data_IF_646155557341
#
_entry.id   IF_646155557341
#
_cell.length_a   1.000
_cell.length_b   1.000
_cell.length_c   1.000
_cell.angle_alpha   90.00
_cell.angle_beta   90.00
_cell.angle_gamma   90.00
#
_symmetry.space_group_name_H-M   'P 1'
#
loop_
_entity.id
_entity.type
_entity.pdbx_description
1 polymer ?
#
# COMPACT_ATOMS: atom_id res chain seq x y z
N UNK A 1 12.34 10.50 9.32
CA UNK A 1 11.18 11.03 9.24
C UNK A 1 10.94 11.02 7.42
N UNK A 2 12.10 11.36 6.60
CA UNK A 2 11.46 11.43 5.32
C UNK A 2 10.45 10.26 4.85
N UNK A 3 11.17 8.87 5.08
CA UNK A 3 9.90 7.95 4.67
C UNK A 3 9.10 7.77 5.03
N UNK A 4 8.84 8.08 6.71
CA UNK A 4 7.21 8.79 7.13
C UNK A 4 6.56 8.99 6.46
N UNK A 5 6.98 10.41 6.23
CA UNK A 5 6.26 11.70 5.32
C UNK A 5 6.00 11.27 3.76
N UNK A 6 6.48 10.21 3.07
CA UNK A 6 6.63 9.56 2.08
C UNK A 6 5.18 8.44 1.86
N UNK A 7 5.74 7.73 2.97
CA UNK A 7 4.40 6.55 3.09
C UNK A 7 2.98 7.54 3.96
N UNK A 8 3.10 8.27 4.47
CA UNK A 8 1.90 8.93 5.19
C UNK A 8 1.53 9.96 3.80
N UNK A 9 2.18 10.42 2.84
CA UNK A 9 1.35 11.06 1.54
C UNK A 9 0.95 10.17 0.62
N UNK A 10 1.20 8.51 0.26
CA UNK A 10 0.88 7.44 -0.29
C UNK A 10 -0.95 7.10 0.11
N UNK A 11 -0.56 7.02 1.81
CA UNK A 11 -1.70 6.91 2.40
C UNK A 11 -2.87 7.85 2.24
N UNK A 12 -2.50 9.33 2.50
CA UNK A 12 -3.71 10.51 2.00
C UNK A 12 -3.87 10.16 0.95
N UNK A 13 -3.34 9.92 -0.29
CA UNK A 13 -3.60 9.83 -1.81
C UNK A 13 -4.06 8.63 -2.03
N UNK A 14 -4.25 7.42 -1.49
CA UNK A 14 -5.02 6.44 -1.66
C UNK A 14 -6.44 5.88 -0.90
N UNK A 15 -6.25 7.08 -0.08
CA UNK A 15 -7.63 7.63 0.67
C UNK A 15 -8.25 7.71 -0.23
N UNK A 16 -8.38 8.54 -1.28
CA UNK A 16 -9.38 9.17 -2.08
C UNK A 16 -9.42 8.13 -3.31
N UNK A 17 -8.18 7.23 -3.52
CA UNK A 17 -7.97 6.45 -4.48
C UNK A 17 -9.49 5.39 -4.56
N UNK A 18 -9.97 5.11 -3.10
CA UNK A 18 -11.16 4.11 -3.78
C UNK A 18 -12.07 4.77 -4.16
N UNK A 19 -12.62 5.60 -4.27
CA UNK A 19 -13.81 6.36 -5.19
C UNK A 19 -13.08 6.44 -6.34
N UNK A 20 -11.97 6.83 -6.55
CA UNK A 20 -11.89 6.88 -8.46
C UNK A 20 -11.82 5.53 -8.98
N UNK A 21 -11.47 4.47 -8.13
CA UNK A 21 -11.38 3.29 -8.32
C UNK A 21 -13.19 2.55 -8.77
N UNK A 22 -13.65 3.06 -7.75
CA UNK A 22 -15.13 2.85 -8.02
C UNK A 22 -15.89 3.79 -9.34
N UNK A 23 -15.43 4.59 -9.62
CA UNK A 23 -16.36 5.20 -10.58
C UNK A 23 -15.71 4.62 -11.93
N UNK A 24 -14.37 4.19 -11.88
CA UNK A 24 -14.02 4.05 -13.04
C UNK A 24 -13.90 2.32 -13.26
N UNK A 25 -14.32 1.57 -12.47
CA UNK A 25 -15.56 0.02 -13.10
C UNK A 25 -17.06 0.83 -13.28
N UNK A 26 -17.31 1.62 -13.29
CA UNK A 26 -18.63 1.85 -14.08
C UNK A 26 -18.74 1.88 -15.55
N UNK A 27 -17.39 2.38 -15.93
CA UNK A 27 -16.84 2.15 -17.34
C UNK A 27 -16.55 1.19 -17.67
N UNK A 28 -15.83 0.53 -17.11
CA UNK A 28 -15.03 -0.55 -17.53
C UNK A 28 -14.81 -1.79 -16.68
N UNK A 29 -14.31 -3.15 -17.26
CA UNK A 29 -14.17 -4.05 -16.32
C UNK A 29 -13.05 -4.00 -15.02
N UNK A 30 -12.86 -4.72 -13.94
CA UNK A 30 -11.61 -4.33 -13.14
C UNK A 30 -10.30 -4.69 -13.87
N UNK A 31 -9.83 -5.57 -14.34
CA UNK A 31 -8.99 -5.89 -14.98
C UNK A 31 -8.24 -4.54 -16.25
N UNK A 32 -9.36 -4.27 -16.84
CA UNK A 32 -9.07 -3.36 -17.77
C UNK A 32 -9.04 -2.33 -17.06
N UNK A 33 -9.54 -1.57 -16.00
CA UNK A 33 -8.97 -0.24 -15.18
C UNK A 33 -7.53 -0.67 -14.41
N UNK A 34 -7.91 -2.01 -14.14
CA UNK A 34 -5.70 -2.16 -13.17
C UNK A 34 -4.96 -1.83 -14.32
N UNK A 35 -5.32 -2.31 -15.70
CA UNK A 35 -4.21 -2.67 -16.56
C UNK A 35 -3.74 -1.30 -16.95
N UNK A 36 -5.18 -0.18 -17.35
CA UNK A 36 -4.55 1.06 -17.85
C UNK A 36 -4.59 1.90 -16.86
N UNK A 37 -4.51 1.73 -15.60
CA UNK A 37 -4.10 2.64 -14.81
C UNK A 37 -2.59 2.72 -14.02
N UNK A 38 -2.43 1.21 -14.27
CA UNK A 38 -0.52 0.95 -13.91
C UNK A 38 0.12 0.92 -15.06
N UNK A 39 -0.06 0.22 -16.39
CA UNK A 39 0.53 1.48 -17.44
C UNK A 39 0.89 2.80 -17.80
N UNK A 40 -0.46 4.03 -17.70
CA UNK A 40 -0.77 4.71 -17.06
C UNK A 40 0.77 5.67 -16.30
N UNK A 41 0.44 4.93 -15.01
CA UNK A 41 1.45 5.39 -13.45
C UNK A 41 2.85 4.70 -14.35
N UNK A 42 3.54 3.91 -15.44
CA UNK A 42 4.45 3.42 -15.16
C UNK A 42 5.19 4.46 -16.67
N UNK A 43 4.22 4.91 -17.68
CA UNK A 43 4.12 5.81 -18.60
C UNK A 43 4.83 7.06 -17.69
N UNK A 44 3.96 7.69 -16.62
CA UNK A 44 4.22 9.04 -15.72
C UNK A 44 5.75 9.15 -15.11
N UNK A 45 6.33 7.92 -15.25
CA UNK A 45 7.56 7.53 -14.35
C UNK A 45 8.57 8.05 -15.43
N UNK A 46 8.68 7.98 -16.92
CA UNK A 46 9.49 8.31 -17.92
C UNK A 46 10.06 9.27 -17.96
N UNK A 47 9.53 10.36 -18.11
CA UNK A 47 10.05 11.71 -17.57
C UNK A 47 11.29 11.74 -16.15
N UNK A 48 10.95 11.59 -15.13
CA UNK A 48 11.82 11.21 -13.95
C UNK A 48 12.63 10.28 -14.20
N UNK A 49 12.40 9.13 -14.64
CA UNK A 49 13.37 8.04 -15.01
C UNK A 49 14.82 8.53 -16.26
N UNK A 50 14.05 9.06 -17.21
CA UNK A 50 15.27 10.08 -18.01
C UNK A 50 15.70 11.15 -17.52
N UNK A 51 15.23 12.03 -16.18
CA UNK A 51 15.79 12.78 -15.78
C UNK A 51 17.05 12.07 -14.72
N UNK A 52 16.75 11.37 -14.35
CA UNK A 52 17.63 10.92 -12.94
C UNK A 52 18.74 10.27 -13.77
N UNK A 53 18.59 9.48 -15.08
CA UNK A 53 19.82 8.89 -15.76
C UNK A 53 20.70 10.13 -16.17
N UNK A 54 19.97 11.40 -16.39
CA UNK A 54 20.76 12.30 -16.80
C UNK A 54 22.11 12.73 -15.92
N UNK A 55 21.62 12.76 -14.74
CA UNK A 55 21.91 13.35 -13.55
C UNK A 55 22.59 12.54 -12.42
N UNK A 56 23.02 10.66 -12.65
CA UNK A 56 23.57 10.03 -11.99
C UNK A 56 24.55 9.69 -12.99
N UNK A 57 26.29 9.47 -11.95
CA UNK A 57 27.17 9.11 -12.57
C UNK A 57 26.81 7.38 -13.00
N UNK A 58 27.12 6.83 -14.18
CA UNK A 58 27.40 5.72 -14.50
C UNK A 58 27.38 4.47 -13.37
N UNK A 59 26.58 3.84 -12.73
CA UNK A 59 26.61 2.70 -11.97
C UNK A 59 28.24 1.79 -11.76
N UNK A 60 28.53 2.06 -11.22
CA UNK A 60 29.98 1.06 -11.22
C UNK A 60 29.61 -0.63 -11.51
N UNK A 61 30.57 -0.90 -11.83
CA UNK A 61 30.15 -2.66 -12.58
C UNK A 61 30.35 -3.54 -11.09
N UNK A 62 29.46 -3.96 -10.81
CA UNK A 62 29.32 -4.55 -9.25
C UNK A 62 28.74 -3.66 -8.46
N UNK A 63 27.62 -2.79 -8.15
CA UNK A 63 26.96 -2.50 -7.55
C UNK A 63 25.47 -2.96 -7.33
N UNK A 64 25.42 -2.90 -6.55
CA UNK A 64 24.02 -3.69 -6.14
C UNK A 64 22.94 -2.80 -7.02
N UNK A 65 23.09 -1.48 -6.59
CA UNK A 65 22.05 -0.67 -7.35
C UNK A 65 22.40 -1.05 -8.93
N UNK A 66 22.99 -1.43 -9.38
CA UNK A 66 23.43 -1.82 -11.11
C UNK A 66 22.99 -2.73 -11.34
N UNK A 67 22.69 -3.84 -10.50
CA UNK A 67 21.99 -5.17 -10.95
C UNK A 67 21.04 -5.00 -11.64
N UNK A 68 20.71 -5.13 -12.89
CA UNK A 68 19.97 -5.77 -13.99
C UNK A 68 18.89 -6.51 -13.77
N UNK A 69 19.76 -7.87 -13.40
CA UNK A 69 19.22 -8.92 -13.10
C UNK A 69 18.30 -8.64 -12.00
N UNK A 70 19.01 -8.05 -10.95
CA UNK A 70 17.89 -8.26 -9.38
C UNK A 70 17.02 -7.17 -9.41
N UNK A 71 17.00 -6.10 -10.39
CA UNK A 71 16.27 -5.27 -10.72
C UNK A 71 14.83 -5.93 -11.61
N UNK A 72 15.31 -6.64 -12.15
CA UNK A 72 13.83 -7.38 -13.39
C UNK A 72 13.65 -8.42 -12.43
N UNK A 73 13.97 -9.32 -11.76
CA UNK A 73 13.59 -10.47 -10.74
C UNK A 73 12.82 -9.84 -9.56
N UNK A 74 13.40 -9.18 -9.06
CA UNK A 74 12.23 -8.23 -8.20
C UNK A 74 11.45 -7.36 -8.83
N UNK A 75 11.21 -6.85 -9.91
CA UNK A 75 10.21 -5.85 -10.30
C UNK A 75 9.33 -6.55 -11.03
N UNK A 76 9.45 -8.31 -11.66
CA UNK A 76 8.69 -8.90 -12.08
C UNK A 76 8.19 -9.78 -10.69
N UNK A 77 8.44 -9.89 -9.65
CA UNK A 77 8.30 -10.76 -8.28
C UNK A 77 7.28 -9.42 -7.91
N UNK A 78 7.54 -8.65 -7.47
CA UNK A 78 6.56 -7.16 -6.88
C UNK A 78 5.27 -7.13 -7.49
N UNK A 79 5.55 -7.04 -9.38
CA UNK A 79 4.45 -6.58 -10.07
C UNK A 79 3.49 -7.93 -9.80
N UNK A 80 4.06 -9.31 -9.81
CA UNK A 80 3.42 -10.21 -10.27
C UNK A 80 2.37 -10.20 -8.88
N UNK A 81 2.85 -9.84 -7.87
CA UNK A 81 1.85 -10.41 -6.26
C UNK A 81 1.32 -8.78 -6.32
N UNK A 82 1.78 -7.65 -6.79
CA UNK A 82 0.77 -6.60 -6.55
C UNK A 82 -0.06 -7.00 -7.73
N UNK A 83 -0.48 -7.15 -9.09
CA UNK A 83 -1.02 -8.07 -9.63
C UNK A 83 -2.02 -8.62 -8.97
N UNK A 84 -1.74 -9.35 -8.45
CA UNK A 84 -2.71 -10.58 -7.41
C UNK A 84 -3.43 -9.93 -6.50
N UNK A 85 -2.47 -8.90 -5.55
CA UNK A 85 -3.10 -8.35 -4.57
C UNK A 85 -4.75 -6.94 -5.71
N UNK A 86 -3.60 -6.17 -6.15
CA UNK A 86 -4.92 -5.15 -7.19
C UNK A 86 -5.87 -5.99 -7.71
N UNK A 87 -6.15 -7.44 -7.98
CA UNK A 87 -7.15 -7.75 -8.93
C UNK A 87 -7.82 -8.23 -7.51
N UNK A 88 -7.70 -8.91 -6.87
CA UNK A 88 -8.29 -9.19 -5.95
C UNK A 88 -9.10 -8.55 -4.95
N UNK A 89 -8.54 -7.24 -5.27
CA UNK A 89 -9.50 -5.69 -4.05
C UNK A 89 -10.24 -5.56 -5.55
N UNK A 90 -9.78 -5.12 -6.77
CA UNK A 90 -11.01 -4.69 -8.03
C UNK A 90 -11.87 -5.08 -8.02
N UNK A 91 -11.60 -6.92 -8.32
CA UNK A 91 -12.92 -7.99 -8.63
C UNK A 91 -13.78 -7.82 -6.97
N UNK A 92 -13.32 -7.63 -6.15
CA UNK A 92 -13.64 -7.46 -4.44
C UNK A 92 -14.84 -6.47 -4.16
N UNK A 93 -13.99 -5.24 -4.92
CA UNK A 93 -14.96 -3.90 -4.79
C UNK A 93 -16.23 -4.01 -5.71
N UNK A 94 -16.47 -5.17 -6.66
CA UNK A 94 -17.57 -5.41 -7.02
C UNK A 94 -18.70 -6.34 -6.42
N UNK A 95 -18.35 -6.95 -4.93
CA UNK A 95 -19.32 -7.60 -4.21
C UNK A 95 -18.97 -7.17 -2.67
N UNK A 96 -18.57 -6.49 -2.35
CA UNK A 96 -18.44 -5.47 -1.28
C UNK A 96 -18.62 -3.89 -0.88
N UNK A 97 -19.10 -3.21 0.04
CA UNK A 97 -18.51 -2.03 0.18
C UNK A 97 -17.20 -1.05 0.37
N UNK A 98 -17.00 -0.23 -0.18
CA UNK A 98 -15.58 0.35 0.35
C UNK A 98 -15.27 0.47 1.39
N UNK A 99 -16.13 0.67 2.34
CA UNK A 99 -15.83 0.28 3.80
C UNK A 99 -15.22 -0.20 4.15
N UNK A 100 -16.06 -1.88 3.63
CA UNK A 100 -15.63 -3.30 4.36
C UNK A 100 -14.10 -3.72 3.58
N UNK A 101 -14.35 -3.24 1.96
CA UNK A 101 -13.05 -3.42 1.48
C UNK A 101 -11.79 -2.80 1.91
N UNK A 102 -11.65 -1.59 2.55
CA UNK A 102 -10.67 -0.77 3.17
C UNK A 102 -10.07 -1.62 4.86
N UNK A 103 -11.28 -1.80 5.27
CA UNK A 103 -11.00 -2.59 6.70
C UNK A 103 -10.18 -3.61 6.41
N UNK A 104 -11.02 -5.04 5.48
CA UNK A 104 -10.27 -5.81 5.47
C UNK A 104 -8.98 -6.08 4.73
N UNK A 105 -8.39 -5.07 3.68
CA UNK A 105 -7.57 -4.38 3.19
C UNK A 105 -6.39 -4.32 4.22
N UNK A 106 -6.98 -3.86 5.56
CA UNK A 106 -6.30 -3.04 6.75
C UNK A 106 -5.51 -4.28 7.21
N UNK A 107 -6.50 -5.64 7.11
CA UNK A 107 -5.73 -6.52 8.04
C UNK A 107 -4.35 -6.85 7.56
N UNK A 108 -3.30 -5.91 6.75
CA UNK A 108 -2.00 -6.40 6.59
C UNK A 108 -1.28 -5.68 7.93
N UNK A 109 -1.90 -5.05 8.29
CA UNK A 109 -1.40 -4.43 9.55
C UNK A 109 -0.93 -5.33 10.37
N UNK A 110 -1.52 -6.70 10.80
CA UNK A 110 -1.21 -7.35 11.72
C UNK A 110 -0.56 -8.92 10.91
N UNK A 111 -0.64 -8.71 9.09
CA UNK A 111 -0.20 -10.01 8.22
C UNK A 111 1.33 -9.71 8.03
N UNK A 112 1.54 -8.17 8.13
CA UNK A 112 3.13 -8.14 7.88
C UNK A 112 3.71 -8.14 8.66
N UNK A 113 3.54 -8.14 10.15
CA UNK A 113 4.81 -7.83 11.47
C UNK A 113 4.68 -10.06 11.55
N UNK A 114 3.28 -10.77 11.38
CA UNK A 114 3.14 -11.82 11.48
C UNK A 114 3.94 -12.96 10.60
N UNK A 115 3.97 -12.82 8.72
CA UNK A 115 4.88 -13.32 8.08
C UNK A 115 6.13 -12.74 8.15
N UNK A 116 6.74 -11.48 8.71
CA UNK A 116 7.85 -11.15 8.88
C UNK A 116 8.49 -11.88 9.92
N UNK A 117 7.85 -12.45 11.32
CA UNK A 117 8.54 -13.00 11.96
C UNK A 117 8.94 -14.30 11.63
N UNK A 118 8.40 -14.85 10.50
CA UNK A 118 8.29 -16.67 9.50
C UNK A 118 9.78 -16.30 8.59
N UNK A 119 10.31 -15.18 8.17
CA UNK A 119 11.09 -14.24 7.55
C UNK A 119 12.32 -13.66 8.57
N UNK A 120 12.23 -13.95 9.68
CA UNK A 120 13.18 -13.81 11.02
C UNK A 120 13.79 -12.06 10.63
N UNK A 121 12.13 -11.21 11.00
CA UNK A 121 12.06 -10.01 11.12
C UNK A 121 11.82 -9.78 12.65
N UNK A 122 13.03 -8.87 13.03
CA UNK A 122 12.75 -8.86 14.97
C UNK A 122 11.28 -7.67 14.77
N UNK A 123 10.68 -7.39 15.25
CA UNK A 123 9.62 -6.40 15.35
C UNK A 123 9.69 -6.13 16.45
N UNK A 124 9.11 -5.17 17.25
CA UNK A 124 9.49 -4.59 18.69
C UNK A 124 8.06 -4.33 19.45
N UNK A 125 8.47 -4.71 20.66
CA UNK A 125 6.76 -4.74 21.07
C UNK A 125 6.11 -3.56 21.15
N UNK A 126 6.67 -2.08 20.78
CA UNK A 126 5.97 -1.04 20.55
C UNK A 126 4.99 -1.40 19.01
N UNK A 127 5.78 -1.62 18.06
CA UNK A 127 5.15 -1.74 16.70
C UNK A 127 3.88 -3.26 16.80
N UNK A 128 4.20 -4.19 17.43
CA UNK A 128 3.07 -4.98 18.28
C UNK A 128 1.73 -4.20 18.79
N UNK A 129 2.26 -3.64 19.87
CA UNK A 129 1.30 -2.66 20.86
C UNK A 129 0.22 -1.57 19.58
N UNK A 130 1.22 -1.20 18.67
CA UNK A 130 0.49 0.11 17.67
C UNK A 130 -0.29 -0.58 16.44
N UNK A 131 0.06 -1.60 16.17
CA UNK A 131 -0.76 -2.67 15.66
C UNK A 131 -1.71 -2.94 15.80
N UNK A 132 -2.33 -3.41 17.15
CA UNK A 132 -3.34 -4.11 17.98
C UNK A 132 -4.04 -2.55 18.35
N UNK A 133 -3.18 -1.35 18.35
CA UNK A 133 -4.45 -0.22 18.51
C UNK A 133 -4.75 0.10 16.89
N UNK A 134 -4.10 0.35 16.36
CA UNK A 134 -4.64 0.69 14.91
C UNK A 134 -5.43 -0.29 14.39
N UNK A 135 -5.64 -1.56 14.55
CA UNK A 135 -6.64 -2.65 13.82
C UNK A 135 -7.60 -2.49 14.94
N UNK A 136 -7.51 -1.92 16.25
CA UNK A 136 -8.90 -1.95 17.17
C UNK A 136 -10.04 -0.63 16.17
N UNK A 137 -8.99 0.61 16.15
CA UNK A 137 -9.51 1.59 15.80
C UNK A 137 -9.87 1.26 13.96
N UNK A 138 -9.02 0.18 13.18
CA UNK A 138 -9.50 -0.04 12.33
C UNK A 138 -11.10 -0.52 12.13
N UNK A 139 -11.04 -1.40 13.37
CA UNK A 139 -12.81 -2.17 13.25
C UNK A 139 -13.55 -0.95 13.78
N UNK A 140 -12.87 -0.27 14.40
CA UNK A 140 -14.20 1.17 14.82
C UNK A 140 -14.69 1.77 14.11
N UNK A 141 -13.54 2.08 12.55
CA UNK A 141 -14.24 3.17 11.59
C UNK A 141 -14.86 2.41 10.32
N UNK A 142 -14.79 1.09 10.90
CA UNK A 142 -15.25 0.35 9.08
C UNK A 142 -16.25 -0.80 10.02
N UNK A 143 -16.34 -0.80 10.72
CA UNK A 143 -17.78 -2.59 11.01
C UNK A 143 -18.82 -1.93 11.98
N UNK A 144 -19.70 -1.75 11.19
CA UNK A 144 -21.56 -1.52 11.06
C UNK A 144 -21.89 -2.76 11.95
N UNK A 145 -23.00 -2.80 12.10
CA UNK A 145 -23.94 -3.56 13.19
C UNK A 145 -24.03 -4.49 12.97
N UNK A 146 -23.72 -5.06 11.34
CA UNK A 146 -23.95 -6.18 10.65
C UNK A 146 -23.02 -6.85 9.96
N UNK A 147 -22.06 -7.52 10.74
CA UNK A 147 -20.92 -8.04 9.82
C UNK A 147 -21.19 -9.41 9.40
N UNK A 148 -21.86 -9.59 8.24
CA UNK A 148 -21.60 -11.15 7.30
C UNK A 148 -20.82 -10.79 6.35
N UNK A 149 -19.87 -12.18 6.41
CA UNK A 149 -19.17 -12.25 5.40
C UNK A 149 -19.53 -12.95 4.06
N UNK A 150 -19.39 -12.06 3.27
CA UNK A 150 -19.56 -12.49 1.65
C UNK A 150 -18.56 -12.73 0.68
N UNK A 151 -18.74 -13.28 -0.39
CA UNK A 151 -17.52 -13.58 -2.01
C UNK A 151 -16.87 -12.38 -1.62
N UNK A 152 -17.09 -11.17 -1.93
CA UNK A 152 -16.05 -10.15 -2.40
C UNK A 152 -15.19 -9.61 -0.87
N UNK A 153 -15.93 -9.76 0.12
CA UNK A 153 -14.66 -9.43 1.50
C UNK A 153 -13.71 -11.05 1.76
N UNK A 154 -14.27 -12.24 1.05
CA UNK A 154 -13.35 -13.39 1.04
C UNK A 154 -12.18 -13.19 -0.19
N UNK A 155 -12.64 -12.38 -0.61
CA UNK A 155 -11.53 -12.09 -2.07
C UNK A 155 -10.06 -10.64 -1.60
N UNK A 156 -11.30 -10.24 -0.55
CA UNK A 156 -10.46 -8.48 0.15
C UNK A 156 -9.25 -9.45 0.88
N UNK A 157 -9.64 -10.51 1.74
CA UNK A 157 -9.04 -11.09 2.70
C UNK A 157 -7.74 -11.33 2.23
N UNK A 158 -8.20 -12.84 1.07
CA UNK A 158 -6.88 -12.98 0.16
C UNK A 158 -5.82 -11.97 -0.03
N UNK A 159 -6.69 -10.80 -0.98
CA UNK A 159 -6.63 -9.82 -1.39
C UNK A 159 -5.27 -9.11 -0.33
N UNK A 160 -5.37 -8.60 1.34
CA UNK A 160 -4.69 -8.51 2.05
C UNK A 160 -3.75 -9.37 2.63
N UNK A 161 -3.64 -10.55 2.01
CA UNK A 161 -2.57 -11.42 2.54
C UNK A 161 -1.41 -10.66 1.19
N UNK A 162 -1.63 -10.85 -0.28
CA UNK A 162 -0.81 -10.41 -1.07
C UNK A 162 -0.23 -8.77 -0.89
N UNK A 163 -1.48 -7.86 -0.31
CA UNK A 163 -0.65 -6.45 -0.08
C UNK A 163 0.39 -7.30 1.26
N UNK A 164 0.63 -7.45 2.28
CA UNK A 164 1.53 -8.13 2.85
C UNK A 164 2.59 -8.35 2.36
N UNK A 165 2.58 -9.43 1.67
CA UNK A 165 3.73 -9.90 0.85
C UNK A 165 4.08 -8.82 -0.01
N UNK A 166 3.34 -8.04 -1.20
CA UNK A 166 4.41 -7.01 -1.71
C UNK A 166 5.04 -5.64 -0.77
N UNK A 167 4.53 -5.65 0.10
CA UNK A 167 5.15 -4.60 1.53
C UNK A 167 6.42 -5.49 1.96
N UNK A 168 6.56 -6.79 1.92
CA UNK A 168 7.91 -7.20 2.32
C UNK A 168 8.62 -7.83 1.19
N UNK A 169 8.00 -7.67 -0.21
CA UNK A 169 9.02 -8.00 -1.34
C UNK A 169 9.64 -6.62 -1.60
N UNK A 170 8.75 -5.50 -1.01
CA UNK A 170 9.30 -4.14 -1.52
C UNK A 170 10.60 -3.98 -0.58
N UNK A 171 10.26 -4.57 0.51
CA UNK A 171 11.23 -3.89 1.63
C UNK A 171 12.63 -4.69 1.39
N UNK A 172 12.38 -6.07 0.78
CA UNK A 172 13.52 -6.91 0.19
C UNK A 172 14.18 -6.14 -0.86
N UNK A 173 13.65 -5.67 -1.92
CA UNK A 173 14.13 -5.41 -3.13
C UNK A 173 14.92 -3.81 -3.22
N UNK A 174 13.60 -3.33 -2.70
CA UNK A 174 13.87 -1.90 -2.51
C UNK A 174 15.22 -0.87 -2.34
N UNK A 175 15.90 -1.81 -0.97
CA UNK A 175 17.34 -1.27 -0.26
C UNK A 175 18.16 -2.10 -1.12
N UNK A 176 17.95 -2.78 -2.15
CA UNK A 176 18.78 -3.50 -3.24
C UNK A 176 19.21 -2.72 -5.04
N UNK A 177 18.02 -2.89 -5.00
CA UNK A 177 17.80 -1.74 -6.37
C UNK A 177 17.49 -0.49 -6.30
N UNK A 178 17.82 0.19 -7.68
CA UNK A 178 17.27 1.83 -7.47
C UNK A 178 15.34 1.81 -7.21
N UNK A 179 15.18 1.99 -6.40
CA UNK A 179 13.57 2.21 -6.02
C UNK A 179 12.24 2.85 -7.13
N UNK A 180 12.69 3.82 -7.67
CA UNK A 180 11.78 4.11 -8.90
C UNK A 180 12.37 3.86 -10.39
N UNK A 181 13.34 2.76 -10.33
CA UNK A 181 13.23 1.85 -11.72
C UNK A 181 12.52 0.63 -11.14
N UNK A 182 12.53 -0.08 -9.83
CA UNK A 182 11.96 -0.84 -9.54
C UNK A 182 10.50 -0.64 -9.37
N UNK A 183 10.34 0.69 -9.12
CA UNK A 183 8.00 1.14 -9.34
C UNK A 183 8.30 0.85 -10.74
N UNK A 184 8.99 1.50 -11.65
CA UNK A 184 8.45 1.48 -12.94
C UNK A 184 8.33 -0.22 -13.40
N UNK A 185 9.33 -0.88 -13.58
CA UNK A 185 8.91 -2.37 -13.58
C UNK A 185 8.00 -3.38 -13.26
N UNK A 186 7.73 -2.94 -11.56
CA UNK A 186 6.76 -3.45 -11.17
C UNK A 186 5.03 -2.82 -11.83
N UNK A 187 5.04 -1.70 -12.24
CA UNK A 187 3.64 -1.29 -12.75
C UNK A 187 3.28 -1.59 -13.96
N UNK A 188 4.91 -1.58 -14.94
CA UNK A 188 4.48 -2.49 -16.28
C UNK A 188 4.28 -3.63 -16.04
N UNK A 189 4.53 -4.67 -15.84
CA UNK A 189 4.82 -6.12 -14.74
C UNK A 189 2.72 -6.28 -14.57
N UNK A 190 2.45 -5.63 -13.83
CA UNK A 190 0.93 -5.72 -12.99
C UNK A 190 0.42 -5.14 -14.32
N UNK A 191 0.61 -3.92 -14.76
CA UNK A 191 -0.08 -3.58 -16.23
C UNK A 191 -0.77 -4.35 -17.52
N UNK A 192 0.80 -4.84 -17.46
CA UNK A 192 0.20 -6.25 -18.84
C UNK A 192 -0.26 -7.41 -18.13
N UNK A 193 -0.24 -7.79 -17.26
CA UNK A 193 -0.76 -8.74 -16.46
C UNK A 193 -2.34 -8.56 -16.44
N UNK A 194 -2.75 -7.71 -15.97
CA UNK A 194 -4.26 -7.12 -15.82
C UNK A 194 -4.81 -6.88 -16.85
N UNK A 195 -3.80 -6.13 -17.95
CA UNK A 195 -4.11 -5.96 -19.58
C UNK A 195 -4.51 -7.69 -20.21
N UNK A 196 -3.40 -8.60 -20.21
CA UNK A 196 -3.69 -9.71 -20.59
C UNK A 196 -4.89 -10.77 -20.13
N UNK A 197 -4.77 -10.63 -19.03
CA UNK A 197 -6.13 -10.84 -18.16
C UNK A 197 -7.37 -10.19 -18.62
N UNK A 198 -7.52 -8.72 -18.80
CA UNK A 198 -8.42 -8.20 -18.96
C UNK A 198 -9.25 -8.72 -20.85
N UNK A 199 -8.01 -9.01 -21.70
CA UNK A 199 -8.51 -9.62 -23.16
C UNK A 199 -9.40 -10.75 -23.30
N UNK A 200 -8.94 -11.58 -22.09
CA UNK A 200 -9.39 -12.79 -21.66
C UNK A 200 -10.60 -12.98 -21.31
N UNK A 201 -11.47 -12.37 -20.83
CA UNK A 201 -12.41 -12.24 -19.49
C UNK A 201 -13.30 -11.12 -19.58
N UNK A 202 -12.95 -10.03 -20.33
CA UNK A 202 -13.36 -8.67 -20.60
C UNK A 202 -13.79 -8.23 -21.77
N UNK A 203 -14.40 -7.36 -21.77
CA UNK A 203 -14.27 -7.11 -23.79
C UNK A 203 -13.90 -5.36 -23.39
N UNK A 204 -12.22 -5.02 -23.59
CA UNK A 204 -11.92 -3.48 -23.08
C UNK A 204 -12.35 -3.00 -24.54
N UNK A 205 -13.25 -1.41 -24.48
CA UNK A 205 -13.27 -0.86 -25.29
C UNK A 205 -12.76 0.88 -24.98
N UNK A 206 -12.38 1.21 -26.06
CA UNK A 206 -11.76 2.88 -25.56
C UNK A 206 -13.05 3.50 -25.41
N UNK A 207 -14.23 3.37 -26.08
CA UNK A 207 -15.41 4.13 -25.27
C UNK A 207 -15.64 4.39 -23.80
N UNK A 208 -15.25 2.85 -23.13
CA UNK A 208 -15.18 2.97 -22.04
C UNK A 208 -13.57 3.03 -20.84
N UNK A 209 -12.63 3.27 -21.81
CA UNK A 209 -11.88 4.06 -20.96
C UNK A 209 -11.81 5.61 -21.15
N UNK A 210 -12.43 6.11 -22.51
CA UNK A 210 -12.63 7.46 -22.55
C UNK A 210 -13.69 8.24 -21.61
N UNK A 211 -15.01 7.33 -21.50
CA UNK A 211 -16.02 7.63 -20.26
C UNK A 211 -15.71 8.02 -18.96
N UNK A 212 -14.39 6.90 -18.75
CA UNK A 212 -13.64 6.96 -17.02
C UNK A 212 -12.80 7.57 -17.29
N UNK A 213 -12.03 8.09 -17.89
CA UNK A 213 -10.96 9.31 -18.00
C UNK A 213 -10.37 9.61 -16.66
N UNK A 214 -11.66 10.60 -16.21
CA UNK A 214 -11.21 11.33 -15.24
C UNK A 214 -10.59 10.39 -13.72
N UNK A 215 -11.20 9.21 -13.78
CA UNK A 215 -10.77 7.97 -12.74
C UNK A 215 -9.33 7.43 -13.35
N UNK A 216 -9.48 7.11 -14.47
CA UNK A 216 -8.41 6.41 -14.63
C UNK A 216 -6.79 7.73 -14.90
N UNK A 217 -7.17 8.53 -14.99
CA UNK A 217 -5.82 9.94 -14.84
C UNK A 217 -5.72 10.01 -13.02
N UNK A 218 -6.34 9.64 -12.23
CA UNK A 218 -6.56 10.12 -10.82
C UNK A 218 -5.96 8.73 -10.41
N UNK A 219 -6.25 7.67 -11.11
CA UNK A 219 -5.70 6.38 -10.35
C UNK A 219 -4.58 6.23 -11.47
N UNK A 220 -4.30 6.53 -12.30
CA UNK A 220 -2.64 6.25 -13.05
C UNK A 220 -1.49 7.40 -12.84
N UNK A 221 -2.08 8.20 -12.64
CA UNK A 221 -0.92 9.31 -12.39
C UNK A 221 -0.77 9.78 -10.72
N UNK A 222 -1.80 9.88 -10.22
CA UNK A 222 -1.61 10.36 -9.09
C UNK A 222 -1.16 9.18 -7.58
N UNK A 223 -2.51 8.09 -8.03
CA UNK A 223 -2.73 7.17 -6.97
C UNK A 223 -1.83 6.27 -7.24
N UNK A 224 -1.07 5.40 -8.64
CA UNK A 224 -0.07 4.89 -9.19
C UNK A 224 1.35 5.86 -8.98
N UNK A 225 1.11 6.58 -9.87
CA UNK A 225 2.51 7.03 -10.64
C UNK A 225 3.07 7.94 -9.14
N UNK A 226 2.26 8.30 -8.17
CA UNK A 226 2.83 9.28 -7.32
C UNK A 226 3.04 8.32 -6.12
N UNK A 227 1.72 7.91 -6.13
CA UNK A 227 1.40 7.06 -4.18
C UNK A 227 2.42 5.79 -4.34
N UNK A 228 2.50 4.83 -5.53
CA UNK A 228 3.06 3.63 -5.15
C UNK A 228 4.35 3.85 -5.42
N UNK A 229 4.93 5.39 -6.01
CA UNK A 229 6.40 5.40 -6.51
C UNK A 229 6.99 5.83 -4.53
N UNK A 230 5.67 7.35 -4.01
CA UNK A 230 6.19 7.60 -2.44
C UNK A 230 6.25 5.92 -1.71
N UNK A 231 5.56 4.95 -1.94
CA UNK A 231 5.62 3.68 -1.18
C UNK A 231 6.99 3.13 -1.23
N UNK A 232 7.22 2.78 -2.74
CA UNK A 232 8.58 2.31 -2.65
C UNK A 232 10.15 3.09 -2.27
N UNK A 233 9.95 4.34 -2.30
CA UNK A 233 11.01 5.06 -1.97
C UNK A 233 10.85 5.40 -0.41
N UNK A 234 9.77 5.23 0.09
CA UNK A 234 9.41 5.35 2.02
C UNK A 234 9.48 4.14 2.23
N UNK A 235 9.74 3.32 1.55
CA UNK A 235 10.13 1.90 2.44
C UNK A 235 11.53 1.80 2.67
N UNK A 236 12.18 2.22 1.38
CA UNK A 236 13.71 1.54 1.45
C UNK A 236 14.14 2.23 3.23
N UNK A 237 14.69 1.69 3.95
CA UNK A 237 15.20 1.83 5.41
C UNK A 237 14.32 2.27 6.29
N UNK A 238 12.45 1.78 6.06
CA UNK A 238 11.99 1.74 6.91
C UNK A 238 11.06 0.65 6.96
N UNK A 239 11.26 -0.23 8.69
CA UNK A 239 10.38 -1.54 9.02
C UNK A 239 9.35 -2.10 8.46
N UNK A 240 9.09 -3.02 7.77
CA UNK A 240 7.89 -3.40 7.22
C UNK A 240 6.59 -3.16 7.93
N UNK A 241 6.59 -3.59 8.78
CA UNK A 241 5.35 -3.90 9.89
C UNK A 241 4.76 -2.56 10.57
N UNK A 242 6.00 -1.28 10.42
CA UNK A 242 5.96 0.35 10.96
C UNK A 242 5.17 1.02 9.33
N UNK A 243 5.88 0.56 8.16
CA UNK A 243 5.37 0.79 6.98
C UNK A 243 3.88 0.37 6.77
N UNK A 244 3.20 -0.40 7.05
CA UNK A 244 2.01 -1.22 7.07
C UNK A 244 1.37 -0.61 8.05
N UNK A 245 1.18 -0.48 9.28
CA UNK A 245 0.66 1.19 10.38
C UNK A 245 0.38 2.26 9.79
N UNK A 246 1.55 2.88 8.98
CA UNK A 246 1.29 4.29 8.64
C UNK A 246 0.97 4.23 7.16
N UNK A 247 0.73 3.22 6.45
CA UNK A 247 0.08 3.08 4.83
C UNK A 247 -1.38 2.75 5.55
N UNK A 248 -2.27 1.95 6.03
CA UNK A 248 -3.46 1.80 6.72
C UNK A 248 -3.81 3.06 7.47
N UNK A 249 -3.60 3.83 7.42
CA UNK A 249 -3.72 5.49 7.81
C UNK A 249 -4.41 5.99 6.57
N UNK A 250 -4.81 5.42 4.89
CA UNK A 250 -5.46 5.25 3.88
C UNK A 250 -6.66 5.51 4.19
N UNK A 251 -7.45 4.59 5.61
CA UNK A 251 -8.50 4.21 6.06
C UNK A 251 -9.44 5.90 6.52
N UNK A 252 -8.37 6.05 7.31
CA UNK A 252 -8.51 7.88 8.02
C UNK A 252 -8.52 8.54 7.11
N UNK A 253 -7.76 8.63 6.34
CA UNK A 253 -8.09 9.48 4.96
C UNK A 253 -9.37 9.47 3.75
N UNK A 254 -9.21 8.07 3.33
CA UNK A 254 -11.00 8.15 3.11
C UNK A 254 -11.82 8.42 3.74
N UNK A 255 -12.07 8.29 5.17
CA UNK A 255 -12.86 9.31 6.07
C UNK A 255 -12.95 10.79 5.90
N UNK A 256 -11.86 11.13 5.75
CA UNK A 256 -11.64 12.81 5.54
C UNK A 256 -12.15 13.19 4.40
N UNK A 257 -11.69 12.36 3.29
CA UNK A 257 -12.43 12.07 2.10
C UNK A 257 -14.04 12.57 1.79
N UNK A 258 -14.85 11.70 2.77
CA UNK A 258 -16.23 11.36 2.68
C UNK A 258 -16.65 12.57 3.08
N UNK A 259 -15.96 13.19 4.15
CA UNK A 259 -16.29 14.16 4.76
C UNK A 259 -16.56 15.66 3.86
N UNK A 260 -15.10 15.67 3.54
CA UNK A 260 -14.97 17.00 2.82
C UNK A 260 -15.47 16.69 1.32
N UNK A 261 -15.72 15.95 0.87
CA UNK A 261 -15.75 15.87 -0.47
C UNK A 261 -17.33 15.62 -0.87
N UNK A 262 -17.77 14.61 -0.06
CA UNK A 262 -19.33 13.79 -0.13
C UNK A 262 -20.14 14.56 1.25
N UNK A 263 -19.74 14.84 1.60
CA UNK A 263 -20.70 15.94 2.57
C UNK A 263 -20.76 15.08 3.81
N UNK A 264 -20.59 13.51 3.70
CA UNK A 264 -20.59 12.78 5.03
C UNK A 264 -20.36 12.83 6.17
N UNK A 265 -21.20 12.87 7.17
CA UNK A 265 -21.11 12.70 8.80
C UNK A 265 -20.38 11.49 9.31
N UNK A 266 -19.20 12.01 9.95
CA UNK A 266 -18.20 10.87 11.22
C UNK A 266 -19.00 10.71 11.89
N UNK A 267 -20.00 9.48 12.41
CA UNK A 267 -20.08 9.26 13.73
C UNK A 267 -19.08 9.39 14.60
N UNK A 268 -19.57 9.70 16.23
CA UNK A 268 -18.55 9.44 17.72
C UNK A 268 -17.92 8.18 17.24
N UNK A 269 -18.13 6.85 16.87
CA UNK A 269 -17.23 5.53 16.81
C UNK A 269 -16.25 6.10 15.66
N UNK A 270 -16.66 6.09 14.36
CA UNK A 270 -15.64 7.00 13.61
C UNK A 270 -14.76 7.36 13.96
N UNK A 271 -14.71 8.55 14.72
CA UNK A 271 -13.65 9.58 15.07
C UNK A 271 -13.27 9.01 16.14
N UNK A 272 -13.71 8.15 17.08
CA UNK A 272 -12.78 6.71 17.74
C UNK A 272 -11.74 6.40 17.00
N UNK A 273 -12.38 5.46 16.05
CA UNK A 273 -11.30 4.75 15.18
C UNK A 273 -10.01 5.38 14.32
N UNK A 274 -10.77 6.59 14.12
CA UNK A 274 -9.76 7.37 13.37
C UNK A 274 -8.51 7.72 14.55
N UNK A 275 -9.15 8.25 15.64
CA UNK A 275 -7.68 8.62 16.63
C UNK A 275 -6.99 7.38 17.11
N UNK A 276 -7.85 6.24 17.39
CA UNK A 276 -7.24 4.99 17.82
C UNK A 276 -6.04 4.55 17.24
N UNK A 277 -6.07 4.48 15.28
CA UNK A 277 -5.37 4.46 14.05
C UNK A 277 -4.00 5.66 13.79
N UNK A 278 -4.32 6.91 14.56
CA UNK A 278 -3.17 7.98 14.70
C UNK A 278 -2.01 7.33 15.91
N UNK A 279 -3.41 6.77 16.85
CA UNK A 279 -1.97 6.74 18.09
C UNK A 279 -1.44 5.34 18.34
N UNK A 280 -2.26 4.64 17.54
CA UNK A 280 -1.54 3.10 16.84
C UNK A 280 -0.27 3.97 16.35
N UNK A 281 -0.73 4.01 15.45
CA UNK A 281 0.99 5.02 14.27
C UNK A 281 2.12 4.82 14.88
N UNK A 282 1.55 6.70 15.83
CA UNK A 282 2.39 7.43 16.93
C UNK A 282 2.82 6.22 17.78
N UNK A 283 2.25 5.47 18.53
CA UNK A 283 3.17 4.53 19.94
C UNK A 283 4.23 3.53 18.77
N UNK A 284 3.95 2.90 17.65
CA UNK A 284 4.69 2.15 16.88
C UNK A 284 5.90 2.82 16.22
N UNK A 285 5.93 4.27 16.47
CA UNK A 285 7.29 4.96 16.47
C UNK A 285 8.17 5.47 17.65
N UNK A 286 7.89 4.97 18.73
CA UNK A 286 8.60 5.23 19.97
C UNK A 286 9.44 4.09 20.46
N UNK A 287 10.81 4.28 20.04
CA UNK A 287 11.46 3.48 20.80
C UNK A 287 11.65 3.32 22.08
N UNK A 288 11.03 2.66 22.55
CA UNK A 288 10.89 2.14 23.51
C UNK A 288 12.53 1.74 24.52
N UNK A 289 13.64 2.15 24.11
CA UNK A 289 15.00 2.12 24.19
C UNK A 289 15.43 2.41 25.73
N UNK A 290 14.68 3.36 26.18
CA UNK A 290 14.65 3.56 28.02
C UNK A 290 14.50 2.89 28.97
N UNK A 291 13.78 1.72 28.68
CA UNK A 291 13.03 0.55 29.83
C UNK A 291 14.03 0.07 30.54
N UNK A 292 14.79 -0.29 29.21
CA UNK A 292 15.81 -2.19 29.69
C UNK A 292 17.55 -1.17 30.09
N UNK A 293 17.52 -0.80 29.77
CA UNK A 293 18.58 0.28 30.65
C UNK A 293 18.42 0.58 31.95
N UNK A 294 17.89 0.70 32.02
CA UNK A 294 17.40 1.58 33.62
C UNK A 294 17.27 0.48 34.78
N UNK A 295 16.97 -0.98 34.16
CA UNK A 295 17.06 -2.07 34.80
C UNK A 295 18.87 -2.74 34.89
N UNK A 296 19.20 -2.60 33.97
CA UNK A 296 20.74 -3.43 34.03
C UNK A 296 22.05 -2.66 34.66
N UNK A 297 21.88 -1.16 34.98
CA UNK A 297 22.50 -0.05 36.05
C UNK A 297 22.35 -0.28 37.30
N UNK A 298 20.71 -0.86 37.57
CA UNK A 298 20.98 -1.01 39.05
C UNK A 298 21.00 -2.59 39.97
N UNK A 299 21.59 -3.46 38.96
CA UNK A 299 21.60 -4.54 39.48
C UNK A 299 23.37 -4.83 39.53
N UNK A 300 24.14 -4.11 38.84
CA UNK A 300 25.80 -3.80 38.80
C UNK A 300 26.39 -2.84 40.14
N UNK A 301 25.24 -2.24 41.15
CA UNK A 301 25.78 -1.55 41.93
C UNK A 301 25.23 -1.89 43.13
N UNK A 302 25.49 -2.60 43.58
CA UNK A 302 25.20 -3.60 44.99
C UNK A 302 26.87 -3.87 44.95
N UNK A 303 27.10 -3.91 46.62
CA UNK A 303 28.43 -4.08 46.99
C UNK A 303 28.92 -5.40 47.19
#
# INVERSE_FOLDING_TARGET
MRSNMMLLMAAAIWGLGFVAQRLGMDHMGPFTFNGLRFLLGAASLLPLLWWLKSRQPRPQAGSPAGDRRLLLVGGLIAGGVLFSAASLQQVGLLYTTAAKAGFITGLYIILVPVIGLALRHKTGANTWIGALIAMAGLYYLSVTEEFTIGYGDLLQVIGALFWAIHLLVLDHYSNRVAPIRLAGVQFVVCGLLSLGTAFVIETPTLGGAMAGWQALLYAGLVSVGIGYTLQVVGQRGAHPAHAAIILSLETVFAAIGGVLLLGEHLDERAIVGCALMLAGMLISQIRLRWWWKSRRNKVSSQP
#
